data_IF_910566750735
#
_entry.id   IF_910566750735
#
_cell.length_a   1.000
_cell.length_b   1.000
_cell.length_c   1.000
_cell.angle_alpha   90.00
_cell.angle_beta   90.00
_cell.angle_gamma   90.00
#
_symmetry.space_group_name_H-M   'P 1'
#
loop_
_entity.id
_entity.type
_entity.pdbx_description
1 polymer ?
#
# COMPACT_ATOMS: atom_id res chain seq x y z
N UNK A 1 2.46 -52.21 -42.39
CA UNK A 1 3.39 -51.84 -41.82
C UNK A 1 3.28 -50.67 -40.54
N UNK A 2 2.77 -51.29 -39.10
CA UNK A 2 2.17 -50.76 -38.41
C UNK A 2 3.22 -49.83 -37.57
N UNK A 3 3.34 -48.31 -37.46
CA UNK A 3 3.76 -47.00 -37.07
C UNK A 3 3.22 -47.22 -35.11
N UNK A 4 4.49 -47.50 -34.33
CA UNK A 4 4.21 -47.38 -33.48
C UNK A 4 4.05 -45.63 -32.55
N UNK A 5 2.93 -46.06 -31.57
CA UNK A 5 2.45 -44.52 -31.22
C UNK A 5 3.45 -44.88 -30.19
N UNK A 6 4.50 -43.73 -30.00
CA UNK A 6 5.59 -43.40 -28.90
C UNK A 6 5.06 -42.88 -28.17
N UNK A 7 5.05 -43.57 -26.59
CA UNK A 7 3.73 -43.10 -25.31
C UNK A 7 4.42 -41.81 -25.14
N UNK A 8 3.47 -41.23 -24.82
CA UNK A 8 4.61 -39.64 -24.29
C UNK A 8 3.73 -40.41 -22.94
N UNK A 9 5.34 -40.77 -22.16
CA UNK A 9 5.02 -40.79 -20.62
C UNK A 9 4.89 -39.55 -19.78
N UNK A 10 3.25 -39.45 -19.28
CA UNK A 10 2.98 -38.31 -18.46
C UNK A 10 3.76 -37.84 -17.85
N UNK A 11 4.84 -36.27 -17.55
CA UNK A 11 5.27 -36.16 -16.73
C UNK A 11 3.86 -36.04 -15.12
N UNK A 12 4.50 -36.92 -14.15
CA UNK A 12 3.47 -36.78 -12.94
C UNK A 12 3.42 -35.34 -12.83
N UNK A 13 2.17 -34.49 -12.54
CA UNK A 13 1.93 -33.07 -11.58
C UNK A 13 2.88 -33.29 -10.59
N UNK A 14 3.80 -32.21 -10.18
CA UNK A 14 4.60 -32.22 -8.52
C UNK A 14 3.65 -32.54 -7.79
N UNK A 15 3.67 -33.16 -6.47
CA UNK A 15 2.27 -33.39 -5.64
C UNK A 15 2.58 -32.13 -5.01
N UNK A 16 2.19 -31.66 -3.71
CA UNK A 16 2.63 -30.33 -2.73
C UNK A 16 3.70 -30.36 -1.79
N UNK A 17 4.25 -29.38 -1.87
CA UNK A 17 5.55 -28.99 -1.64
C UNK A 17 5.53 -29.88 0.54
N UNK A 18 4.54 -29.41 0.69
CA UNK A 18 4.16 -29.24 2.12
C UNK A 18 3.42 -29.37 3.03
N UNK A 19 2.86 -29.94 3.60
CA UNK A 19 1.00 -30.09 4.43
C UNK A 19 0.96 -28.63 4.32
N UNK A 20 -0.15 -28.39 4.75
CA UNK A 20 -1.41 -27.27 4.63
C UNK A 20 -1.08 -26.45 5.77
N UNK A 21 -0.28 -27.12 7.36
CA UNK A 21 0.28 -25.77 8.40
C UNK A 21 1.50 -25.57 7.93
N UNK A 22 2.35 -26.10 7.42
CA UNK A 22 3.85 -26.15 6.95
C UNK A 22 3.89 -24.69 5.96
N UNK A 23 2.69 -25.25 4.71
CA UNK A 23 2.76 -24.10 3.71
C UNK A 23 2.27 -22.62 4.22
N UNK A 24 0.97 -22.85 5.08
CA UNK A 24 0.61 -21.60 5.67
C UNK A 24 1.56 -20.73 6.15
N UNK A 25 2.57 -21.25 7.14
CA UNK A 25 3.66 -20.83 7.94
C UNK A 25 4.52 -19.73 6.71
N UNK A 26 5.33 -20.80 5.52
CA UNK A 26 5.76 -20.17 4.77
C UNK A 26 5.03 -18.62 4.19
N UNK A 27 3.71 -18.93 3.95
CA UNK A 27 2.68 -17.55 3.24
C UNK A 27 2.91 -16.72 4.31
N UNK A 28 2.70 -17.36 5.93
CA UNK A 28 2.59 -15.63 6.59
C UNK A 28 4.08 -15.21 6.76
N UNK A 29 5.13 -15.58 6.47
CA UNK A 29 6.34 -14.95 6.29
C UNK A 29 6.94 -14.33 5.36
N UNK A 30 6.24 -14.99 3.84
CA UNK A 30 6.25 -14.67 2.58
C UNK A 30 5.42 -13.02 2.95
N UNK A 31 4.30 -13.25 2.96
CA UNK A 31 3.41 -11.69 3.54
C UNK A 31 4.12 -10.87 4.06
N UNK A 32 4.57 -11.20 5.39
CA UNK A 32 5.20 -10.25 6.27
C UNK A 32 6.35 -9.93 5.79
N UNK A 33 7.32 -10.36 4.95
CA UNK A 33 8.53 -9.79 4.16
C UNK A 33 8.13 -8.56 3.25
N UNK A 34 7.20 -9.08 2.44
CA UNK A 34 6.46 -8.27 1.28
C UNK A 34 5.51 -6.85 1.89
N UNK A 35 4.74 -7.22 2.97
CA UNK A 35 4.08 -6.50 3.98
C UNK A 35 4.83 -4.64 3.12
N UNK A 36 3.96 -4.11 2.53
CA UNK A 36 3.95 -2.57 1.71
C UNK A 36 3.85 -1.55 3.59
N UNK A 37 4.33 -0.41 3.86
CA UNK A 37 4.24 0.27 5.00
C UNK A 37 3.17 1.09 5.10
N UNK A 38 2.16 1.06 5.27
CA UNK A 38 1.05 1.65 5.51
C UNK A 38 1.01 2.79 6.89
N UNK A 39 0.82 4.30 5.86
CA UNK A 39 1.11 5.87 6.23
C UNK A 39 -0.25 6.34 5.75
N UNK A 40 -0.68 7.60 6.98
CA UNK A 40 -1.40 8.93 6.56
C UNK A 40 -1.12 9.93 5.84
N UNK A 41 -1.89 10.64 5.29
CA UNK A 41 -1.41 11.81 5.36
C UNK A 41 -2.54 12.71 6.15
N UNK A 42 -1.98 13.40 6.78
CA UNK A 42 -2.04 14.26 7.85
C UNK A 42 -2.26 15.66 7.50
N UNK A 43 -3.57 16.74 8.07
CA UNK A 43 -3.45 18.17 7.88
C UNK A 43 -3.49 19.04 8.83
N UNK A 44 -2.50 19.32 9.80
CA UNK A 44 -2.88 20.41 10.75
C UNK A 44 -3.36 21.01 10.40
N UNK A 45 -4.61 22.10 11.19
CA UNK A 45 -4.65 23.23 11.23
C UNK A 45 -4.30 24.56 12.42
N UNK A 46 -3.76 25.46 12.18
CA UNK A 46 -2.31 26.01 13.03
C UNK A 46 -1.59 25.37 13.91
N UNK A 47 -0.62 25.94 14.71
CA UNK A 47 -0.17 25.38 15.71
C UNK A 47 -0.28 24.65 16.37
N UNK A 48 -0.69 23.31 16.13
CA UNK A 48 -0.71 22.07 17.31
C UNK A 48 -2.76 22.25 17.73
N UNK A 49 -3.07 22.94 16.94
CA UNK A 49 -4.82 22.88 17.49
C UNK A 49 -5.54 22.15 17.33
N UNK A 50 -5.28 21.43 15.93
CA UNK A 50 -6.18 20.09 15.20
C UNK A 50 -5.82 19.67 13.96
N UNK A 51 -5.72 18.20 14.01
CA UNK A 51 -5.34 17.69 12.75
C UNK A 51 -6.38 16.89 12.45
N UNK A 52 -6.60 16.55 10.74
CA UNK A 52 -7.44 15.43 10.37
C UNK A 52 -6.70 14.51 9.38
N UNK A 53 -6.69 13.00 9.53
CA UNK A 53 -6.19 12.17 8.32
C UNK A 53 -7.24 12.43 6.88
N UNK A 54 -6.67 13.06 5.81
CA UNK A 54 -6.99 12.95 4.68
C UNK A 54 -7.01 11.93 3.14
N UNK A 55 -6.04 11.24 3.61
CA UNK A 55 -6.02 10.09 2.84
C UNK A 55 -4.89 9.02 3.51
N UNK A 56 -5.17 8.05 2.84
CA UNK A 56 -4.26 6.86 3.75
C UNK A 56 -3.50 6.19 2.27
N UNK A 57 -1.93 5.46 2.99
CA UNK A 57 -0.99 5.30 1.64
C UNK A 57 -0.62 3.72 2.36
N UNK A 58 -0.03 3.33 0.88
CA UNK A 58 1.14 2.14 1.03
C UNK A 58 2.00 2.43 0.72
N UNK A 59 3.16 1.87 0.89
CA UNK A 59 4.21 2.38 0.80
C UNK A 59 4.94 0.69 0.11
N UNK A 60 5.09 0.69 -0.94
CA UNK A 60 5.91 -0.35 -1.20
C UNK A 60 7.82 0.16 -1.24
N UNK A 61 8.79 -0.70 -1.96
CA UNK A 61 9.67 -1.02 -2.62
C UNK A 61 10.03 0.15 -3.39
N UNK A 62 8.97 0.06 -4.49
CA UNK A 62 9.43 1.08 -5.43
C UNK A 62 8.40 1.87 -6.01
N UNK A 63 7.21 2.20 -5.27
CA UNK A 63 6.26 3.06 -5.35
C UNK A 63 5.43 3.43 -3.78
N UNK A 64 4.72 4.21 -4.11
CA UNK A 64 3.55 4.23 -3.25
C UNK A 64 2.21 4.47 -3.62
N UNK A 65 1.24 4.18 -3.07
CA UNK A 65 -0.82 4.30 -3.97
C UNK A 65 -1.15 4.70 -2.60
N UNK A 66 -1.52 6.34 -2.69
CA UNK A 66 -2.58 6.87 -1.95
C UNK A 66 -4.42 6.80 -2.58
N UNK A 67 -4.79 6.87 -1.49
CA UNK A 67 -6.25 6.90 -1.28
C UNK A 67 -6.98 7.59 -0.35
N UNK A 68 -7.83 8.64 -1.14
CA UNK A 68 -8.24 9.59 -0.65
C UNK A 68 -10.02 9.78 -1.09
N UNK A 69 -10.51 10.49 0.07
CA UNK A 69 -12.18 10.66 -0.51
C UNK A 69 -12.44 11.00 -1.64
N UNK A 70 -13.65 10.46 -1.75
CA UNK A 70 -14.46 10.05 -3.40
C UNK A 70 -13.62 9.83 -4.29
N UNK A 71 -12.71 9.17 -4.14
CA UNK A 71 -12.67 8.07 -5.58
C UNK A 71 -11.13 9.00 -5.56
N UNK A 72 -10.71 9.40 -5.15
CA UNK A 72 -9.17 9.80 -5.18
C UNK A 72 -8.01 9.03 -5.32
N UNK A 73 -7.68 8.64 -6.18
CA UNK A 73 -6.40 7.41 -5.79
C UNK A 73 -5.42 8.34 -7.11
N UNK A 74 -4.26 7.68 -5.81
CA UNK A 74 -2.95 8.33 -7.10
C UNK A 74 -1.68 7.28 -7.03
N UNK A 75 -0.93 7.26 -7.60
CA UNK A 75 0.77 6.52 -7.67
C UNK A 75 1.70 7.48 -7.68
N UNK A 76 2.52 7.30 -6.98
CA UNK A 76 3.97 8.19 -6.40
C UNK A 76 5.17 7.25 -6.34
N UNK A 77 6.30 7.80 -6.64
CA UNK A 77 7.71 7.26 -6.88
C UNK A 77 7.75 6.66 -4.89
N UNK A 78 7.52 7.41 -4.10
CA UNK A 78 7.22 7.30 -3.27
C UNK A 78 6.43 7.79 -1.97
N UNK A 79 6.21 7.71 -0.62
CA UNK A 79 5.48 8.34 -0.04
C UNK A 79 5.47 9.94 0.53
N UNK A 80 7.06 10.47 0.55
CA UNK A 80 7.23 11.56 0.23
C UNK A 80 7.20 12.40 -0.85
N UNK A 81 6.82 11.56 -2.02
CA UNK A 81 6.02 12.12 -3.67
C UNK A 81 4.99 12.57 -3.67
N UNK A 82 3.88 11.32 -2.76
CA UNK A 82 3.12 11.91 -2.54
C UNK A 82 1.85 13.07 -2.00
N UNK A 83 3.52 13.30 -0.95
CA UNK A 83 3.11 14.68 0.05
C UNK A 83 3.08 15.96 -1.27
N UNK A 84 3.80 16.26 -1.91
CA UNK A 84 3.89 16.80 -2.81
C UNK A 84 2.92 17.64 -3.80
N UNK A 85 2.35 16.53 -4.40
CA UNK A 85 1.31 16.36 -5.44
C UNK A 85 -0.54 16.27 -4.76
N UNK A 86 -0.60 16.11 -3.86
CA UNK A 86 -1.68 15.62 -3.31
C UNK A 86 -2.17 17.25 -2.42
N UNK A 87 -2.69 18.23 -3.52
CA UNK A 87 -3.08 19.53 -2.48
C UNK A 87 -4.58 19.24 -2.45
N UNK A 88 -4.70 19.14 -1.00
CA UNK A 88 -6.38 18.79 -1.04
C UNK A 88 -7.58 19.76 -1.34
N UNK A 89 -8.70 20.35 -1.58
CA UNK A 89 -9.21 20.94 -1.98
C UNK A 89 -9.74 22.02 -0.84
N UNK A 90 -9.48 21.85 -0.07
CA UNK A 90 -9.22 23.39 0.99
C UNK A 90 -8.87 24.30 0.40
N UNK A 91 -7.22 24.23 0.07
CA UNK A 91 -6.85 25.37 -0.34
C UNK A 91 -8.08 26.30 -0.94
N UNK A 92 -9.03 25.81 -1.73
CA UNK A 92 -10.02 27.12 -2.02
C UNK A 92 -10.57 27.49 -0.73
N UNK A 93 -10.95 27.07 0.62
CA UNK A 93 -10.90 27.98 1.78
C UNK A 93 -10.09 28.36 2.56
N UNK A 94 -9.10 28.61 2.50
CA UNK A 94 -7.87 29.32 2.96
C UNK A 94 -7.42 30.59 2.55
N UNK A 95 -9.13 31.13 1.80
CA UNK A 95 -8.58 32.42 1.50
C UNK A 95 -9.17 33.39 3.06
N UNK A 96 -9.32 33.22 4.52
CA UNK A 96 -9.07 33.69 5.49
C UNK A 96 -8.07 33.72 6.11
N UNK A 97 -6.49 34.22 5.80
CA UNK A 97 -5.52 34.12 6.10
C UNK A 97 -5.33 33.96 7.65
N UNK A 98 -4.50 33.12 7.41
CA UNK A 98 -3.28 32.28 8.48
C UNK A 98 -2.58 30.81 7.48
N UNK A 99 -1.24 31.22 7.59
CA UNK A 99 -0.58 30.03 6.54
C UNK A 99 -0.21 29.40 7.14
N UNK A 100 -0.53 28.94 8.92
CA UNK A 100 0.07 28.17 9.89
C UNK A 100 -0.05 26.66 9.51
N UNK A 101 -1.24 26.16 8.97
CA UNK A 101 -0.70 24.26 8.39
C UNK A 101 -0.28 23.49 7.94
N UNK A 102 0.35 22.58 8.27
CA UNK A 102 1.20 22.17 7.06
C UNK A 102 0.51 20.46 6.84
N UNK A 103 0.69 19.65 5.74
CA UNK A 103 0.67 18.33 5.84
C UNK A 103 2.10 17.76 6.29
N UNK A 104 1.52 16.62 7.07
CA UNK A 104 2.24 15.60 7.29
C UNK A 104 2.37 14.54 6.85
N UNK A 105 3.28 13.67 6.77
CA UNK A 105 3.14 11.97 6.56
C UNK A 105 3.42 11.65 7.56
N UNK A 106 2.45 10.62 8.64
CA UNK A 106 2.52 9.85 9.70
C UNK A 106 2.57 8.19 9.43
N UNK A 107 3.04 7.56 9.89
CA UNK A 107 3.38 6.44 10.27
C UNK A 107 2.25 5.93 10.71
N UNK A 108 1.50 4.75 10.43
CA UNK A 108 0.30 3.73 11.57
C UNK A 108 1.39 2.76 12.09
N UNK A 109 2.32 3.28 12.91
CA UNK A 109 3.13 2.41 14.14
C UNK A 109 1.87 1.00 14.65
N UNK A 110 2.31 -0.01 14.34
CA UNK A 110 1.38 -0.99 15.47
C UNK A 110 -0.11 -1.56 15.26
N UNK A 111 -0.73 -1.28 14.38
CA UNK A 111 -2.16 -1.45 13.96
C UNK A 111 -1.94 -2.98 13.27
N UNK A 112 -1.71 -4.12 14.56
CA UNK A 112 -2.11 -5.11 13.87
C UNK A 112 -3.34 -5.69 13.61
N UNK A 113 -4.13 -5.53 12.00
CA UNK A 113 -5.13 -6.28 11.59
C UNK A 113 -5.72 -7.65 12.12
#
# INVERSE_FOLDING_TARGET
MAVQVESEEGVPEPGPLCDEPEFAELIAGMVSDAAPRVFALVAERGERVDAAVFAWGLSFEDHAVLVGPGNSHGRFRSAESAHRLHTPAWSNCASSGRRDGGIRVADVVGKQF
#
